data_IF_391507469005
#
_entry.id   IF_391507469005
#
_cell.length_a   1.000
_cell.length_b   1.000
_cell.length_c   1.000
_cell.angle_alpha   90.00
_cell.angle_beta   90.00
_cell.angle_gamma   90.00
#
_symmetry.space_group_name_H-M   'P 1'
#
loop_
_entity.id
_entity.type
_entity.pdbx_description
1 polymer ?
#
# COMPACT_ATOMS: atom_id res chain seq x y z
N UNK A 1 68.31 -34.86 9.15
CA UNK A 1 67.02 -35.24 9.14
C UNK A 1 65.87 -33.89 8.95
N UNK A 2 65.56 -33.79 7.69
CA UNK A 2 64.41 -32.89 7.60
C UNK A 2 63.24 -33.35 6.95
N UNK A 3 62.12 -33.00 7.86
CA UNK A 3 60.66 -33.10 7.82
C UNK A 3 60.16 -32.22 6.68
N UNK A 4 60.11 -32.37 5.07
CA UNK A 4 59.18 -31.65 4.10
C UNK A 4 58.03 -31.95 4.59
N UNK A 5 56.92 -30.95 5.43
CA UNK A 5 55.68 -31.18 5.59
C UNK A 5 54.92 -30.29 4.05
N UNK A 6 54.51 -30.91 3.53
CA UNK A 6 53.44 -30.84 2.01
C UNK A 6 51.95 -29.98 2.64
N UNK A 7 51.78 -29.18 2.17
CA UNK A 7 50.47 -28.39 2.59
C UNK A 7 49.73 -28.60 1.35
N UNK A 8 48.75 -29.50 1.50
CA UNK A 8 48.10 -29.91 0.37
C UNK A 8 46.92 -28.73 0.90
N UNK A 9 46.36 -27.69 0.15
CA UNK A 9 45.59 -26.71 -0.30
C UNK A 9 44.27 -27.35 -0.78
N UNK A 10 43.28 -28.11 -0.32
CA UNK A 10 42.48 -28.21 -1.06
C UNK A 10 41.17 -26.74 -1.48
N UNK A 11 41.26 -26.98 -2.47
CA UNK A 11 40.56 -25.65 -3.36
C UNK A 11 39.16 -26.54 -3.35
N UNK A 12 37.91 -25.82 -2.28
CA UNK A 12 36.55 -26.50 -2.50
C UNK A 12 35.77 -25.67 -3.54
N UNK A 13 35.76 -26.25 -5.20
CA UNK A 13 34.69 -25.44 -5.65
C UNK A 13 33.31 -25.17 -5.16
N UNK A 14 32.91 -24.13 -4.70
CA UNK A 14 31.72 -23.38 -4.70
C UNK A 14 30.98 -23.50 -5.58
N UNK A 15 30.04 -24.73 -6.24
CA UNK A 15 29.50 -24.44 -7.28
C UNK A 15 28.26 -23.13 -6.92
N UNK A 16 28.77 -22.31 -7.69
CA UNK A 16 27.61 -21.34 -7.66
C UNK A 16 25.96 -21.76 -8.64
N UNK A 17 25.06 -21.87 -8.15
CA UNK A 17 24.05 -22.35 -8.67
C UNK A 17 23.62 -21.09 -9.30
N UNK A 18 23.42 -20.73 -10.69
CA UNK A 18 23.04 -19.47 -11.09
C UNK A 18 21.18 -19.87 -11.03
N UNK A 19 21.13 -19.43 -10.21
CA UNK A 19 19.53 -19.42 -10.46
C UNK A 19 18.82 -18.52 -11.32
N UNK A 20 18.56 -19.62 -12.27
CA UNK A 20 17.70 -18.86 -13.90
C UNK A 20 17.19 -17.64 -13.91
N UNK A 21 17.43 -16.55 -13.70
CA UNK A 21 16.44 -14.84 -14.13
C UNK A 21 15.29 -15.50 -15.38
N UNK A 22 14.22 -16.11 -14.91
CA UNK A 22 13.13 -15.95 -15.76
C UNK A 22 12.42 -14.51 -15.80
N UNK A 23 12.16 -14.41 -16.71
CA UNK A 23 11.42 -12.95 -17.13
C UNK A 23 11.26 -12.55 -15.55
N UNK A 24 10.90 -11.29 -14.84
CA UNK A 24 10.72 -10.69 -13.78
C UNK A 24 9.00 -10.43 -14.90
N UNK A 25 8.33 -10.06 -13.99
CA UNK A 25 7.05 -10.20 -14.45
C UNK A 25 6.66 -8.99 -13.79
N UNK A 26 6.10 -7.15 -14.07
CA UNK A 26 5.79 -6.18 -13.64
C UNK A 26 5.24 -6.26 -12.34
N UNK A 27 5.44 -5.56 -11.84
CA UNK A 27 4.05 -5.12 -10.34
C UNK A 27 2.54 -5.19 -10.98
N UNK A 28 2.82 -4.38 -12.33
CA UNK A 28 1.06 -4.31 -12.97
C UNK A 28 0.56 -5.96 -13.52
N UNK A 29 1.30 -6.60 -14.21
CA UNK A 29 0.93 -7.82 -14.41
C UNK A 29 0.67 -8.89 -13.28
N UNK A 30 1.61 -8.31 -11.56
CA UNK A 30 1.25 -9.53 -10.75
C UNK A 30 0.29 -9.07 -9.99
N UNK A 31 -0.36 -7.52 -10.34
CA UNK A 31 -1.46 -7.27 -9.59
C UNK A 31 -2.82 -7.83 -10.37
N UNK A 32 -2.84 -7.36 -11.59
CA UNK A 32 -3.74 -8.05 -12.61
C UNK A 32 -4.21 -9.17 -12.18
N UNK A 33 -2.86 -10.09 -12.04
CA UNK A 33 -3.14 -11.44 -11.99
C UNK A 33 -3.69 -11.73 -10.57
N UNK A 34 -3.35 -11.00 -9.86
CA UNK A 34 -4.08 -11.34 -8.13
C UNK A 34 -5.45 -11.14 -7.83
N UNK A 35 -5.99 -9.30 -8.62
CA UNK A 35 -6.98 -9.01 -9.34
C UNK A 35 -8.28 -10.00 -9.48
N UNK A 36 -7.54 -10.97 -10.70
CA UNK A 36 -8.28 -11.56 -11.83
C UNK A 36 -8.38 -12.95 -11.13
N UNK A 37 -7.73 -13.42 -9.95
CA UNK A 37 -7.47 -14.47 -9.26
C UNK A 37 -9.08 -14.34 -8.57
N UNK A 38 -9.58 -15.67 -8.59
CA UNK A 38 -10.69 -16.19 -7.92
C UNK A 38 -11.13 -17.48 -7.95
N UNK A 39 -11.83 -18.29 -6.77
CA UNK A 39 -11.83 -19.72 -6.37
C UNK A 39 -10.45 -20.44 -5.68
N UNK A 40 -10.45 -21.42 -5.16
CA UNK A 40 -10.05 -22.11 -4.21
C UNK A 40 -8.45 -22.69 -4.63
N UNK A 41 -8.18 -22.11 -6.02
CA UNK A 41 -6.64 -22.09 -5.88
C UNK A 41 -5.97 -20.78 -5.81
N UNK A 42 -6.84 -19.95 -5.80
CA UNK A 42 -6.35 -18.27 -5.76
C UNK A 42 -5.97 -18.43 -4.27
N UNK A 43 -6.70 -19.14 -3.38
CA UNK A 43 -6.34 -19.19 -1.99
C UNK A 43 -4.94 -19.80 -1.53
N UNK A 44 -4.89 -20.95 -2.37
CA UNK A 44 -3.54 -21.68 -2.00
C UNK A 44 -2.12 -21.07 -3.06
N UNK A 45 -2.42 -20.02 -3.87
CA UNK A 45 -1.32 -19.09 -4.11
C UNK A 45 -1.09 -18.01 -3.84
N UNK A 46 -1.97 -17.12 -3.53
CA UNK A 46 -2.36 -16.02 -2.04
C UNK A 46 -2.38 -16.08 -1.25
N UNK A 47 -1.78 -15.19 -0.13
CA UNK A 47 -2.05 -15.20 0.82
C UNK A 47 -1.70 -13.40 1.38
N UNK A 48 -2.91 -13.48 2.55
CA UNK A 48 -3.04 -11.79 3.16
C UNK A 48 -2.73 -11.93 4.39
N UNK A 49 -2.56 -10.92 4.96
CA UNK A 49 -1.85 -10.87 6.18
C UNK A 49 -2.18 -9.18 7.07
N UNK A 50 -3.57 -8.93 7.49
CA UNK A 50 -3.67 -7.81 7.95
C UNK A 50 -2.25 -7.17 9.17
N UNK A 51 -1.69 -6.62 8.68
CA UNK A 51 -0.60 -5.98 9.78
C UNK A 51 -1.12 -5.10 10.91
N UNK A 52 -1.98 -4.28 10.57
CA UNK A 52 -2.56 -3.16 11.68
C UNK A 52 -3.79 -3.09 12.64
N UNK A 53 -4.57 -4.57 12.23
CA UNK A 53 -5.36 -4.89 13.25
C UNK A 53 -4.97 -5.53 14.49
N UNK A 54 -3.56 -6.24 14.78
CA UNK A 54 -3.21 -6.85 15.84
C UNK A 54 -1.70 -5.98 16.60
N UNK A 55 -1.55 -4.47 16.10
CA UNK A 55 -0.43 -4.35 16.61
C UNK A 55 0.43 -2.97 15.69
N UNK A 56 1.53 -2.91 16.15
CA UNK A 56 2.42 -1.38 15.85
C UNK A 56 2.79 -1.90 14.57
N UNK A 57 2.49 -0.91 13.07
CA UNK A 57 3.35 -1.57 12.46
C UNK A 57 4.74 -1.16 13.16
N UNK A 58 6.22 -1.57 12.29
CA UNK A 58 7.63 -0.94 12.00
C UNK A 58 7.28 0.57 11.31
N UNK A 59 8.64 0.95 12.37
CA UNK A 59 7.90 3.08 12.33
C UNK A 59 9.16 2.98 10.36
N UNK A 60 9.33 2.38 9.83
CA UNK A 60 9.99 2.53 8.29
C UNK A 60 8.59 1.76 7.23
N UNK A 61 8.12 1.01 7.68
CA UNK A 61 6.74 0.58 6.70
C UNK A 61 5.70 1.50 6.80
N UNK A 62 5.64 1.92 8.36
CA UNK A 62 4.79 2.94 8.20
C UNK A 62 4.98 4.28 7.91
N UNK A 63 6.09 4.68 7.63
CA UNK A 63 6.62 5.63 7.17
C UNK A 63 6.46 5.72 5.71
N UNK A 64 6.53 5.08 5.20
CA UNK A 64 6.67 4.29 3.70
C UNK A 64 5.11 4.53 2.90
N UNK A 65 4.31 3.97 3.94
CA UNK A 65 3.37 3.56 3.46
C UNK A 65 2.38 5.01 3.51
N UNK A 66 2.79 5.83 4.72
CA UNK A 66 2.05 6.96 4.56
C UNK A 66 2.53 7.95 4.08
N UNK A 67 3.85 7.86 3.34
CA UNK A 67 4.22 8.72 2.31
C UNK A 67 2.63 8.68 1.29
N UNK A 68 2.94 7.02 1.10
CA UNK A 68 2.06 7.10 -0.49
C UNK A 68 0.77 7.22 -0.02
N UNK A 69 0.40 7.05 1.31
CA UNK A 69 -1.01 7.54 1.35
C UNK A 69 -1.27 9.31 1.22
N UNK A 70 -0.27 9.82 1.77
CA UNK A 70 -0.38 11.64 1.73
C UNK A 70 0.06 12.08 -0.07
N UNK A 71 0.27 11.56 -0.45
CA UNK A 71 0.77 11.38 -1.69
C UNK A 71 -0.59 11.31 -2.80
N UNK A 72 -1.79 10.40 -2.33
CA UNK A 72 -3.01 10.09 -3.44
C UNK A 72 -4.07 11.21 -2.32
N UNK A 73 -3.72 11.26 -0.99
CA UNK A 73 -4.73 12.42 -0.39
C UNK A 73 -4.65 13.43 -0.70
N UNK A 74 -3.53 14.15 -1.58
CA UNK A 74 -3.38 15.63 -1.94
C UNK A 74 -4.02 15.49 -3.48
N UNK A 75 -4.69 14.42 -4.40
CA UNK A 75 -5.20 14.61 -5.31
C UNK A 75 -6.75 14.13 -5.35
N UNK A 76 -7.44 13.97 -4.22
CA UNK A 76 -8.45 14.12 -3.63
C UNK A 76 -8.93 15.40 -3.90
N UNK A 77 -8.63 16.28 -3.40
CA UNK A 77 -9.09 17.88 -4.03
C UNK A 77 -9.00 18.06 -5.51
N UNK A 78 -8.43 17.74 -6.60
CA UNK A 78 -8.62 18.10 -7.92
C UNK A 78 -9.33 16.92 -8.45
N UNK A 79 -9.40 15.41 -7.88
CA UNK A 79 -10.08 14.66 -8.49
C UNK A 79 -11.43 14.08 -8.13
N UNK A 80 -11.64 13.76 -6.78
CA UNK A 80 -12.88 13.49 -6.03
C UNK A 80 -13.72 14.42 -5.68
N UNK A 81 -13.19 15.55 -5.23
CA UNK A 81 -14.06 16.72 -4.15
C UNK A 81 -14.42 17.90 -5.25
N UNK A 82 -13.86 17.70 -6.29
CA UNK A 82 -14.64 19.21 -7.13
C UNK A 82 -14.68 20.36 -6.56
N UNK A 83 -14.18 20.72 -5.33
CA UNK A 83 -14.44 21.73 -4.45
C UNK A 83 -16.17 21.36 -3.15
N UNK A 84 -16.52 20.46 -3.51
CA UNK A 84 -17.97 20.03 -2.93
C UNK A 84 -17.44 19.40 -1.26
N UNK A 85 -16.08 19.26 -0.95
CA UNK A 85 -15.43 19.03 0.19
C UNK A 85 -14.63 19.69 0.64
N UNK A 86 -14.21 19.99 2.12
CA UNK A 86 -12.78 20.29 2.99
C UNK A 86 -12.26 19.30 3.86
N UNK A 87 -11.23 18.58 3.25
CA UNK A 87 -10.39 17.93 4.33
C UNK A 87 -9.92 18.67 5.57
N UNK A 88 -9.74 18.25 6.54
CA UNK A 88 -9.33 18.65 7.72
C UNK A 88 -8.35 17.06 8.48
N UNK A 89 -7.06 18.12 9.19
CA UNK A 89 -6.65 16.83 10.21
C UNK A 89 -5.65 16.22 9.51
N UNK A 90 -4.54 15.19 10.21
CA UNK A 90 -4.09 14.10 9.53
C UNK A 90 -4.60 13.10 9.05
N UNK A 91 -3.87 12.61 7.74
CA UNK A 91 -4.29 11.04 7.08
C UNK A 91 -3.83 10.35 8.17
N UNK A 92 -4.41 9.22 7.69
CA UNK A 92 -4.68 8.22 9.16
C UNK A 92 -4.27 7.22 8.20
N UNK A 93 -3.60 5.99 8.55
CA UNK A 93 -3.63 4.28 8.07
C UNK A 93 -4.54 3.91 9.12
N UNK A 94 -5.82 3.46 8.11
CA UNK A 94 -6.98 2.51 9.10
C UNK A 94 -6.48 1.36 8.70
N UNK A 95 -6.10 0.30 7.99
CA UNK A 95 -5.84 -0.73 7.36
C UNK A 95 -4.56 -0.94 6.63
N UNK A 96 -3.54 -1.96 7.37
CA UNK A 96 -2.36 -2.59 5.98
C UNK A 96 -2.48 -4.00 5.75
N UNK A 97 -2.42 -4.70 4.85
CA UNK A 97 -2.01 -5.49 4.60
C UNK A 97 -1.58 -5.90 3.64
N UNK A 98 -0.44 -7.25 3.94
CA UNK A 98 0.48 -7.61 3.43
C UNK A 98 0.01 -8.67 2.60
N UNK A 99 0.39 -9.01 0.80
CA UNK A 99 -0.28 -9.69 0.19
C UNK A 99 1.06 -10.45 -1.03
N UNK A 100 1.00 -11.92 -0.45
CA UNK A 100 1.84 -12.54 -0.56
C UNK A 100 1.54 -13.41 -1.42
N UNK A 101 2.31 -13.71 -2.71
CA UNK A 101 1.92 -14.88 -3.97
C UNK A 101 3.31 -16.17 -3.24
N UNK A 102 2.69 -17.60 -3.05
CA UNK A 102 3.97 -18.19 -2.71
C UNK A 102 4.77 -17.89 -1.51
N UNK A 103 4.27 -17.08 -0.71
CA UNK A 103 5.60 -17.10 0.54
C UNK A 103 5.82 -15.67 0.29
N UNK A 104 6.15 -15.20 -1.20
CA UNK A 104 6.86 -14.16 -1.43
C UNK A 104 6.25 -12.86 -1.24
N UNK A 105 6.60 -11.80 -0.53
CA UNK A 105 5.66 -10.36 -0.64
C UNK A 105 5.82 -9.66 -2.25
N UNK A 106 4.45 -9.11 -2.46
CA UNK A 106 4.10 -9.12 -4.05
C UNK A 106 3.56 -7.35 -3.84
N UNK A 107 3.16 -7.64 -2.38
CA UNK A 107 2.06 -5.84 -2.21
C UNK A 107 1.51 -5.74 -0.63
N UNK A 108 1.66 -4.88 -0.78
CA UNK A 108 1.02 -4.25 0.44
C UNK A 108 -0.60 -3.17 0.03
N UNK A 109 -1.80 -3.83 0.25
CA UNK A 109 -3.25 -2.63 0.39
C UNK A 109 -3.19 -2.21 1.33
N UNK A 110 -3.28 -0.85 1.36
CA UNK A 110 -3.34 0.35 2.52
C UNK A 110 -5.21 0.82 2.15
N UNK A 111 -5.51 0.98 3.09
CA UNK A 111 -6.63 1.75 3.63
C UNK A 111 -6.40 3.26 4.14
N UNK A 112 -6.90 4.45 3.52
CA UNK A 112 -6.29 5.53 4.64
C UNK A 112 -7.69 6.41 4.44
N UNK A 113 -7.31 7.44 4.94
CA UNK A 113 -8.72 8.30 5.58
C UNK A 113 -8.30 9.58 6.15
N UNK A 114 -9.25 10.58 5.68
CA UNK A 114 -9.08 12.00 6.19
C UNK A 114 -9.79 12.44 6.85
N UNK A 115 -9.99 13.29 7.77
CA UNK A 115 -11.66 13.78 8.09
C UNK A 115 -11.90 14.93 6.98
N UNK A 116 -13.20 14.93 6.77
CA UNK A 116 -13.49 15.89 5.68
C UNK A 116 -15.00 16.40 6.07
N UNK A 117 -15.04 18.05 5.79
CA UNK A 117 -16.94 18.31 5.81
C UNK A 117 -17.37 18.58 4.34
N UNK A 118 -18.34 17.42 3.80
CA UNK A 118 -19.42 17.95 2.63
C UNK A 118 -19.77 19.21 2.98
N UNK A 119 -19.06 19.84 2.30
CA UNK A 119 -19.76 21.34 1.72
C UNK A 119 -20.94 21.81 0.72
N UNK A 120 -20.81 20.43 -0.16
CA UNK A 120 -22.51 20.68 -1.04
C UNK A 120 -23.66 20.20 0.11
N UNK A 121 -23.81 19.80 0.72
CA UNK A 121 -24.71 19.72 1.86
C UNK A 121 -25.54 20.94 2.47
N UNK A 122 -24.63 21.40 2.56
CA UNK A 122 -24.77 22.86 3.36
C UNK A 122 -25.23 23.95 2.40
N UNK A 123 -24.98 25.68 3.04
CA UNK A 123 -24.77 27.11 2.78
C UNK A 123 -23.81 27.97 3.09
N UNK A 124 -22.49 27.12 2.83
CA UNK A 124 -20.78 27.35 3.16
C UNK A 124 -20.73 28.45 2.44
N UNK A 125 -20.30 29.21 2.59
CA UNK A 125 -20.15 30.84 1.95
C UNK A 125 -18.95 30.98 1.17
N UNK A 126 -17.57 29.83 1.63
CA UNK A 126 -16.36 29.74 1.18
C UNK A 126 -15.20 31.04 1.74
N UNK A 127 -16.22 32.08 2.91
CA UNK A 127 -15.56 32.87 3.41
C UNK A 127 -15.24 32.47 4.92
N UNK A 128 -16.42 31.99 5.79
CA UNK A 128 -16.72 31.97 6.96
C UNK A 128 -16.67 30.80 7.50
N UNK A 129 -16.10 29.89 7.90
CA UNK A 129 -15.69 28.66 8.81
C UNK A 129 -17.16 28.60 9.78
N UNK A 130 -17.64 29.28 10.11
CA UNK A 130 -18.98 29.58 11.22
C UNK A 130 -19.95 28.53 10.11
N UNK A 131 -19.90 29.23 8.74
CA UNK A 131 -20.91 28.69 8.30
C UNK A 131 -20.95 26.87 7.60
N UNK A 132 -19.86 26.38 8.63
CA UNK A 132 -20.01 25.08 8.52
C UNK A 132 -20.29 24.11 9.31
N UNK A 133 -20.78 24.94 10.61
CA UNK A 133 -21.29 24.46 11.59
C UNK A 133 -22.70 23.63 11.08
N UNK A 134 -23.77 23.99 10.06
CA UNK A 134 -24.80 23.06 9.45
C UNK A 134 -24.15 21.78 8.28
N UNK A 135 -23.09 21.89 8.13
CA UNK A 135 -22.20 21.26 6.96
C UNK A 135 -22.15 19.74 7.88
N UNK A 136 -21.96 18.24 6.90
CA UNK A 136 -22.13 17.50 7.04
C UNK A 136 -20.54 16.84 7.47
N UNK A 137 -20.30 16.60 8.64
CA UNK A 137 -18.76 16.37 8.79
C UNK A 137 -18.56 14.21 8.49
N UNK A 138 -17.75 14.54 7.92
CA UNK A 138 -17.38 12.72 7.93
C UNK A 138 -16.19 12.32 7.57
N UNK A 139 -15.58 11.53 6.85
CA UNK A 139 -14.12 10.93 6.35
C UNK A 139 -13.92 10.52 5.03
N UNK A 140 -13.10 11.06 4.24
CA UNK A 140 -12.97 10.40 2.81
C UNK A 140 -11.74 9.50 2.94
N UNK A 141 -11.88 7.92 2.66
CA UNK A 141 -11.40 7.06 2.55
C UNK A 141 -10.98 6.22 1.28
N UNK A 142 -9.99 5.78 0.79
CA UNK A 142 -9.30 5.62 -0.17
C UNK A 142 -8.41 4.34 0.26
N UNK A 143 -8.44 3.10 -1.14
CA UNK A 143 -7.83 1.91 -1.28
C UNK A 143 -6.66 2.03 -2.22
N UNK A 144 -5.19 1.88 -1.73
CA UNK A 144 -4.29 1.50 -2.56
C UNK A 144 -3.15 0.33 -2.67
N UNK A 145 -2.77 -0.25 -3.62
CA UNK A 145 -1.97 -1.15 -3.57
C UNK A 145 -0.84 -1.27 -4.04
N UNK A 146 0.16 -1.05 -3.27
CA UNK A 146 1.80 -0.67 -3.04
C UNK A 146 2.51 -1.18 -3.43
N UNK A 147 3.34 -1.52 -4.18
CA UNK A 147 4.65 -2.68 -4.43
C UNK A 147 5.90 -2.41 -3.23
N UNK A 148 6.43 -3.78 -3.09
CA UNK A 148 6.82 -3.82 -1.95
C UNK A 148 8.11 -2.84 -1.39
N UNK A 149 8.74 -2.41 -2.39
CA UNK A 149 9.87 -1.39 -2.68
C UNK A 149 9.01 0.57 -2.52
N UNK A 150 7.95 0.18 -2.63
CA UNK A 150 6.78 1.75 -2.17
C UNK A 150 7.44 2.73 -3.41
N UNK A 151 8.03 2.03 -4.52
CA UNK A 151 8.31 2.89 -5.89
C UNK A 151 6.67 3.24 -7.18
N UNK A 152 5.91 2.18 -6.84
CA UNK A 152 4.74 1.81 -7.81
C UNK A 152 3.45 1.56 -6.72
N UNK A 153 2.54 2.00 -7.20
CA UNK A 153 0.97 1.93 -6.47
C UNK A 153 -0.09 2.01 -7.21
N UNK A 154 -1.24 1.24 -7.41
CA UNK A 154 -2.20 1.91 -7.66
C UNK A 154 -2.96 1.89 -7.05
N UNK A 155 -4.09 2.89 -7.48
CA UNK A 155 -5.63 3.18 -6.54
C UNK A 155 -6.57 2.00 -7.27
N UNK A 156 -6.78 1.14 -6.48
CA UNK A 156 -7.37 -0.58 -5.95
C UNK A 156 -8.96 -0.14 -7.05
N UNK A 157 -9.25 -0.91 -8.39
CA UNK A 157 -10.00 -0.67 -9.44
C UNK A 157 -11.34 0.19 -9.06
N UNK A 158 -11.77 -0.31 -8.21
CA UNK A 158 -12.84 0.25 -7.55
C UNK A 158 -12.75 0.81 -6.76
N UNK A 159 -11.76 1.18 -5.91
CA UNK A 159 -11.78 1.79 -4.89
C UNK A 159 -11.35 3.33 -4.44
N UNK A 160 -12.02 4.13 -5.59
CA UNK A 160 -12.00 5.75 -5.40
C UNK A 160 -11.95 6.24 -3.57
N UNK A 161 -11.59 7.10 -3.93
CA UNK A 161 -12.24 7.89 -2.47
C UNK A 161 -13.63 8.30 -2.26
N UNK A 162 -14.19 7.77 -1.28
CA UNK A 162 -15.41 7.78 -0.79
C UNK A 162 -15.74 8.55 0.34
N UNK A 163 -16.99 9.20 0.53
CA UNK A 163 -16.86 10.14 1.77
C UNK A 163 -18.19 9.17 2.53
N UNK A 164 -17.99 9.06 3.24
CA UNK A 164 -18.61 8.27 4.80
C UNK A 164 -19.00 9.49 6.05
N UNK A 165 -20.54 9.38 6.11
CA UNK A 165 -20.55 10.70 7.10
C UNK A 165 -20.77 9.76 8.91
#
# INVERSE_FOLDING_TARGET
MAKNIAFIILMALTTTIAQGSGPQSSFWDIIEEFNNCEGPTCEQIYEEKELVSEGTLPAALEKALMEVAEDQVRVWGDTILEGGYITRGETELNEVVAIYKNKKLIAYRIIYSQAAINTDSCDYDYENEETLEDCTEGRITETSIVSPDFKEYDIDGDGYANFED
#
